data_IF_946533130752
#
_entry.id   IF_946533130752
#
_cell.length_a   1.000
_cell.length_b   1.000
_cell.length_c   1.000
_cell.angle_alpha   90.00
_cell.angle_beta   90.00
_cell.angle_gamma   90.00
#
_symmetry.space_group_name_H-M   'P 1'
#
loop_
_entity.id
_entity.type
_entity.pdbx_description
1 polymer ?
#
# COMPACT_ATOMS: atom_id res chain seq x y z
N UNK A 1 -23.26 -41.04 -5.16
CA UNK A 1 -24.92 -40.66 -4.13
C UNK A 1 -24.57 -39.62 -5.18
N UNK A 2 -25.65 -39.76 -6.22
CA UNK A 2 -25.71 -38.51 -7.03
C UNK A 2 -26.77 -37.67 -6.23
N UNK A 3 -26.47 -36.12 -6.50
CA UNK A 3 -27.35 -35.59 -5.64
C UNK A 3 -28.35 -35.37 -6.29
N UNK A 4 -29.47 -35.24 -5.41
CA UNK A 4 -31.21 -34.58 -5.98
C UNK A 4 -31.41 -33.42 -6.60
N UNK A 5 -31.87 -33.27 -7.19
CA UNK A 5 -32.35 -31.80 -8.20
C UNK A 5 -32.72 -31.13 -7.63
N UNK A 6 -33.12 -31.16 -6.49
CA UNK A 6 -33.54 -30.08 -5.20
C UNK A 6 -32.26 -29.75 -4.49
N UNK A 7 -31.34 -30.10 -4.21
CA UNK A 7 -30.32 -30.07 -3.96
C UNK A 7 -29.06 -29.33 -4.53
N UNK A 8 -29.46 -29.38 -5.80
CA UNK A 8 -28.61 -28.61 -6.72
C UNK A 8 -29.23 -27.46 -6.60
N UNK A 9 -30.28 -27.24 -6.88
CA UNK A 9 -31.24 -25.87 -7.25
C UNK A 9 -30.90 -25.24 -5.85
N UNK A 10 -30.80 -25.74 -4.62
CA UNK A 10 -29.85 -25.14 -3.10
C UNK A 10 -29.01 -24.59 -2.70
N UNK A 11 -27.78 -25.63 -3.51
CA UNK A 11 -26.20 -25.25 -3.95
C UNK A 11 -26.34 -24.30 -4.97
N UNK A 12 -27.14 -23.87 -6.20
CA UNK A 12 -26.82 -22.76 -6.91
C UNK A 12 -27.22 -21.34 -6.35
N UNK A 13 -28.82 -21.26 -5.56
CA UNK A 13 -29.27 -20.45 -4.59
C UNK A 13 -28.86 -20.11 -3.60
N UNK A 14 -27.25 -20.46 -3.01
CA UNK A 14 -26.48 -20.08 -2.05
C UNK A 14 -25.17 -19.61 -2.92
N UNK A 15 -25.19 -20.17 -3.71
CA UNK A 15 -24.05 -19.88 -4.68
C UNK A 15 -23.85 -18.21 -5.23
N UNK A 16 -25.45 -18.37 -5.48
CA UNK A 16 -26.02 -16.93 -6.18
C UNK A 16 -25.82 -16.17 -4.76
N UNK A 17 -26.56 -15.98 -3.82
CA UNK A 17 -26.81 -15.44 -2.85
C UNK A 17 -25.38 -14.91 -2.42
N UNK A 18 -24.33 -15.85 -2.24
CA UNK A 18 -23.08 -15.37 -1.68
C UNK A 18 -22.02 -14.40 -2.45
N UNK A 19 -22.36 -14.76 -3.59
CA UNK A 19 -21.77 -13.98 -4.80
C UNK A 19 -22.36 -12.53 -4.78
N UNK A 20 -23.66 -12.01 -4.78
CA UNK A 20 -24.49 -11.28 -4.51
C UNK A 20 -24.04 -10.14 -3.60
N UNK A 21 -23.96 -10.97 -2.09
CA UNK A 21 -23.34 -10.22 -0.69
C UNK A 21 -21.87 -10.04 -1.14
N UNK A 22 -21.11 -10.34 -2.13
CA UNK A 22 -19.70 -10.24 -2.04
C UNK A 22 -19.62 -9.06 -3.18
N UNK A 23 -20.47 -9.05 -4.28
CA UNK A 23 -20.10 -7.27 -5.46
C UNK A 23 -21.21 -6.59 -4.49
N UNK A 24 -21.91 -6.59 -3.17
CA UNK A 24 -22.61 -5.46 -2.89
C UNK A 24 -21.27 -4.76 -1.69
N UNK A 25 -20.22 -5.03 -2.15
CA UNK A 25 -19.19 -3.57 -1.20
C UNK A 25 -19.08 -3.14 -2.35
N UNK A 26 -19.54 -1.56 -2.46
CA UNK A 26 -19.81 -0.67 -3.21
C UNK A 26 -17.43 -0.27 -3.53
N UNK A 27 -17.43 -0.29 -4.83
CA UNK A 27 -15.59 0.39 -4.99
C UNK A 27 -15.76 1.69 -4.47
N UNK A 28 -16.51 2.38 -3.76
CA UNK A 28 -16.67 3.78 -3.21
C UNK A 28 -16.15 3.37 -2.14
N UNK A 29 -16.30 2.24 -1.23
CA UNK A 29 -15.59 2.13 -0.22
C UNK A 29 -14.05 1.95 -0.46
N UNK A 30 -13.24 3.17 -0.57
CA UNK A 30 -11.38 3.08 -0.90
C UNK A 30 -11.17 4.03 -2.34
N UNK A 31 -12.07 4.66 -2.80
CA UNK A 31 -11.70 5.57 -4.34
C UNK A 31 -10.15 6.13 -4.27
N UNK A 32 -9.34 5.94 -3.01
CA UNK A 32 -7.62 6.00 -3.27
C UNK A 32 -6.85 4.49 -2.61
N UNK A 33 -7.69 3.25 -2.98
CA UNK A 33 -7.16 1.85 -3.12
C UNK A 33 -7.15 1.40 -4.35
N UNK A 34 -6.73 2.16 -5.71
CA UNK A 34 -6.68 1.78 -6.72
C UNK A 34 -5.55 0.94 -7.09
N UNK A 35 -4.45 0.85 -6.44
CA UNK A 35 -3.28 0.01 -6.04
C UNK A 35 -4.28 -1.57 -5.45
N UNK A 36 -4.11 -2.78 -6.32
CA UNK A 36 -4.16 -3.70 -5.90
C UNK A 36 -2.92 -3.65 -4.41
N UNK A 37 -3.55 -3.35 -3.37
CA UNK A 37 -2.60 -3.08 -2.26
C UNK A 37 -2.41 -4.03 -1.74
N UNK A 38 -0.75 -4.64 -2.19
CA UNK A 38 0.15 -5.51 -0.97
C UNK A 38 -0.62 -5.64 0.47
N UNK A 39 -1.17 -5.96 0.71
CA UNK A 39 -1.76 -6.34 2.10
C UNK A 39 -1.11 -5.58 3.04
N UNK A 40 -1.31 -4.59 3.86
CA UNK A 40 -0.28 -3.65 4.34
C UNK A 40 0.71 -4.61 5.24
N UNK A 41 0.43 -6.01 5.65
CA UNK A 41 0.98 -6.60 6.64
C UNK A 41 2.46 -7.16 5.31
N UNK A 42 1.88 -7.87 4.42
CA UNK A 42 3.21 -8.32 3.78
C UNK A 42 3.75 -7.17 2.90
N UNK A 43 3.60 -5.97 2.81
CA UNK A 43 4.16 -4.95 2.07
C UNK A 43 5.04 -4.52 3.84
N UNK A 44 4.91 -4.31 4.92
CA UNK A 44 5.76 -4.51 6.33
C UNK A 44 6.55 -5.81 6.06
N UNK A 45 6.31 -7.04 5.88
CA UNK A 45 7.37 -7.93 5.57
C UNK A 45 8.30 -7.52 4.52
N UNK A 46 7.70 -7.08 3.73
CA UNK A 46 8.85 -6.86 2.28
C UNK A 46 9.75 -5.73 2.80
N UNK A 47 9.34 -4.71 3.27
CA UNK A 47 10.36 -3.83 4.40
C UNK A 47 11.08 -4.24 5.46
N UNK A 48 10.64 -4.96 6.17
CA UNK A 48 11.74 -5.87 7.55
C UNK A 48 12.49 -6.96 6.48
N UNK A 49 12.48 -7.03 5.42
CA UNK A 49 13.01 -8.53 4.66
C UNK A 49 14.21 -7.62 4.03
N UNK A 50 13.58 -6.11 3.19
CA UNK A 50 14.72 -5.05 2.96
C UNK A 50 15.62 -4.62 4.41
N UNK A 51 15.27 -4.09 5.48
CA UNK A 51 15.71 -3.78 6.53
C UNK A 51 15.42 -2.48 6.67
N UNK A 52 14.28 -2.17 6.18
CA UNK A 52 13.79 -1.31 6.63
C UNK A 52 12.89 -1.01 7.75
N UNK A 53 13.07 0.30 8.54
CA UNK A 53 12.59 0.49 10.09
C UNK A 53 11.57 1.65 9.74
N UNK A 54 10.39 1.50 10.16
CA UNK A 54 9.90 2.50 10.33
C UNK A 54 10.24 3.51 11.69
N UNK A 55 10.96 4.77 11.35
CA UNK A 55 11.63 5.49 11.86
C UNK A 55 10.60 6.92 11.80
N UNK A 56 9.79 7.09 13.58
CA UNK A 56 8.42 8.28 13.15
C UNK A 56 9.60 9.50 14.23
N UNK A 57 10.08 10.79 12.93
CA UNK A 57 10.87 11.68 14.09
C UNK A 57 9.62 12.95 13.41
N UNK A 58 9.21 13.47 14.77
CA UNK A 58 8.55 15.24 14.54
C UNK A 58 9.42 16.27 13.99
N UNK A 59 8.97 16.59 12.83
CA UNK A 59 9.62 17.71 11.63
C UNK A 59 8.69 18.50 12.02
N UNK A 60 9.50 20.21 11.78
CA UNK A 60 8.68 21.17 11.61
C UNK A 60 7.89 20.91 9.69
N UNK A 61 6.95 21.60 10.07
CA UNK A 61 6.12 21.41 8.28
C UNK A 61 6.90 21.96 7.58
N UNK A 62 7.60 23.20 7.80
CA UNK A 62 8.86 23.50 6.81
C UNK A 62 9.55 22.99 6.40
N UNK A 63 10.25 21.97 6.89
CA UNK A 63 11.16 21.25 6.43
C UNK A 63 10.55 20.29 5.74
N UNK A 64 9.20 19.68 6.51
CA UNK A 64 8.72 18.50 5.59
C UNK A 64 8.46 19.39 4.18
N UNK A 65 8.19 20.11 3.95
CA UNK A 65 7.77 20.85 2.36
C UNK A 65 9.21 20.81 1.56
N UNK A 66 10.06 21.35 2.16
CA UNK A 66 11.49 21.89 1.75
C UNK A 66 11.98 19.97 0.98
N UNK A 67 11.80 19.04 2.06
CA UNK A 67 12.18 17.49 1.54
C UNK A 67 11.39 17.31 0.78
N UNK A 68 10.20 17.30 0.56
CA UNK A 68 9.10 16.79 -0.57
C UNK A 68 9.46 17.74 -1.99
N UNK A 69 9.73 19.13 -2.34
CA UNK A 69 10.33 19.89 -3.33
C UNK A 69 11.19 19.06 -3.76
N UNK A 70 12.29 18.67 -3.08
CA UNK A 70 13.48 18.41 -2.77
C UNK A 70 13.64 16.94 -3.72
N UNK A 71 12.64 15.53 -3.16
CA UNK A 71 12.60 14.51 -3.86
C UNK A 71 11.92 14.96 -5.53
N UNK A 72 11.36 15.93 -5.02
CA UNK A 72 10.14 16.29 -6.41
C UNK A 72 11.12 16.70 -8.09
N UNK A 73 12.10 17.19 -6.75
CA UNK A 73 13.70 18.14 -7.99
C UNK A 73 14.71 16.97 -8.48
N UNK A 74 14.89 16.00 -7.23
CA UNK A 74 15.37 14.78 -7.89
C UNK A 74 15.04 13.55 -8.23
N UNK A 75 13.85 13.76 -8.11
CA UNK A 75 13.14 12.39 -8.56
C UNK A 75 12.39 12.33 -9.80
N UNK A 76 13.20 12.98 -11.24
CA UNK A 76 12.87 11.88 -12.31
C UNK A 76 13.17 10.87 -12.50
N UNK A 77 11.75 10.14 -13.69
CA UNK A 77 12.23 8.75 -13.96
C UNK A 77 12.03 7.78 -13.16
N UNK A 78 11.34 6.76 -11.85
CA UNK A 78 11.09 6.25 -11.32
C UNK A 78 9.21 6.24 -11.21
N UNK A 79 9.09 5.30 -11.56
CA UNK A 79 7.61 4.99 -11.44
C UNK A 79 6.56 4.53 -10.27
N UNK A 80 7.78 3.98 -9.54
CA UNK A 80 7.81 3.24 -8.50
C UNK A 80 8.28 4.39 -6.86
N UNK A 81 7.26 5.30 -6.35
CA UNK A 81 7.40 6.10 -5.82
C UNK A 81 8.73 7.24 -5.86
N UNK A 82 8.40 8.39 -5.82
CA UNK A 82 9.12 10.02 -5.50
C UNK A 82 9.90 9.62 -4.21
N UNK A 83 11.03 8.68 -4.12
CA UNK A 83 11.36 8.26 -2.61
C UNK A 83 12.26 9.19 -1.85
N UNK A 84 10.93 9.59 -1.53
CA UNK A 84 11.40 10.76 0.00
C UNK A 84 12.55 9.88 0.86
N UNK A 85 12.04 8.79 1.14
CA UNK A 85 12.92 7.70 2.11
C UNK A 85 14.41 7.70 1.08
N UNK A 86 14.82 7.57 0.07
CA UNK A 86 16.10 7.85 -0.03
C UNK A 86 16.64 9.12 -0.05
N UNK A 87 15.87 10.31 -0.27
CA UNK A 87 16.64 11.65 -0.20
C UNK A 87 16.91 11.76 1.21
N UNK A 88 16.02 11.33 1.82
CA UNK A 88 16.11 11.63 3.40
C UNK A 88 17.33 10.46 3.76
N UNK A 89 17.91 9.57 3.59
CA UNK A 89 18.80 8.75 4.00
C UNK A 89 19.95 9.11 3.04
N UNK A 90 20.04 9.96 2.13
CA UNK A 90 20.88 10.26 1.58
C UNK A 90 21.23 11.83 2.41
N UNK A 91 20.66 12.53 2.89
CA UNK A 91 20.93 14.02 3.71
C UNK A 91 21.65 13.57 5.02
N UNK A 92 20.58 12.48 5.48
CA UNK A 92 21.31 11.62 6.99
C UNK A 92 22.84 11.68 6.82
N UNK A 93 23.11 10.17 6.04
CA UNK A 93 24.28 9.84 5.64
C UNK A 93 25.64 11.11 5.25
N UNK A 94 25.06 12.15 4.61
CA UNK A 94 25.75 13.55 4.35
C UNK A 94 26.03 13.94 5.57
N UNK A 95 24.82 14.34 6.80
CA UNK A 95 24.79 14.89 8.26
C UNK A 95 25.78 14.25 9.16
N UNK A 96 26.11 12.60 8.60
CA UNK A 96 26.91 11.92 9.57
C UNK A 96 28.19 12.36 9.11
N UNK A 97 28.36 12.08 7.95
CA UNK A 97 29.82 12.07 7.39
C UNK A 97 30.64 13.58 8.00
N UNK A 98 29.73 14.78 7.73
CA UNK A 98 29.93 15.84 7.79
C UNK A 98 30.32 16.19 8.98
N UNK A 99 29.56 15.36 10.39
CA UNK A 99 30.56 15.24 12.23
C UNK A 99 31.45 14.44 12.18
#
# INVERSE_FOLDING_TARGET
MTMKRTELEKNKMLKTNNATKIASVPDRFGSGSGAVGIDRKEQRRLDQAAGLIPFACKLPSALVIRLRERAEKDGGTDEQNGDINKTVAALLEKGLKAK
#
